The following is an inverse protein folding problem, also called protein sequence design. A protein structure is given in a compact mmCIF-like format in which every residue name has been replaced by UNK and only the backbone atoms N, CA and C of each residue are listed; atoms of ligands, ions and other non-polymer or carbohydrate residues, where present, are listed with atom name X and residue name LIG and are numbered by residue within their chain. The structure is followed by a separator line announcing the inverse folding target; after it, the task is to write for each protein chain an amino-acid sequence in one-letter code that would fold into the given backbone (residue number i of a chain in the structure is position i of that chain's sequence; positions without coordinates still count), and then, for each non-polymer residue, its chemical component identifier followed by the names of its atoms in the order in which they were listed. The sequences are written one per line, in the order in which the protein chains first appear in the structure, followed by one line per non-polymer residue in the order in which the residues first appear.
data_IF_003582430930
#
_entry.id   IF_003582430930
#
_cell.length_a   1.000
_cell.length_b   1.000
_cell.length_c   1.000
_cell.angle_alpha   90.00
_cell.angle_beta   90.00
_cell.angle_gamma   90.00
#
_symmetry.space_group_name_H-M   'P 1'
#
loop_
_entity.id
_entity.type
_entity.pdbx_description
1 polymer ?
#
# COMPACT_ATOMS: atom_id res chain seq x y z
N UNK A 1 19.22 -25.75 -16.67
CA UNK A 1 19.68 -24.46 -15.46
C UNK A 1 19.38 -23.07 -16.22
N UNK A 2 17.99 -22.25 -15.65
CA UNK A 2 17.71 -21.40 -16.09
C UNK A 2 18.53 -19.84 -15.01
N UNK A 3 19.49 -19.33 -15.70
CA UNK A 3 19.72 -18.13 -14.61
C UNK A 3 19.16 -16.83 -14.51
N UNK A 4 18.67 -16.63 -14.08
CA UNK A 4 18.21 -15.33 -13.66
C UNK A 4 18.38 -14.20 -12.81
N UNK A 5 18.97 -12.83 -13.68
CA UNK A 5 19.49 -11.77 -12.84
C UNK A 5 18.81 -10.96 -12.76
N UNK A 6 18.19 -10.62 -11.62
CA UNK A 6 17.42 -9.73 -11.44
C UNK A 6 18.04 -8.36 -10.55
N UNK A 7 18.31 -7.06 -11.54
CA UNK A 7 18.67 -6.18 -11.15
C UNK A 7 17.58 -5.70 -10.40
N UNK A 8 17.55 -5.65 -9.01
CA UNK A 8 16.07 -5.09 -8.35
C UNK A 8 16.73 -3.72 -8.22
N UNK A 9 16.29 -2.43 -8.85
CA UNK A 9 15.77 -1.20 -8.49
C UNK A 9 14.75 -1.07 -7.70
N UNK A 10 14.82 -2.06 -7.13
CA UNK A 10 13.19 -1.41 -5.83
C UNK A 10 14.09 -0.15 -5.10
N UNK A 11 12.71 0.21 -5.13
CA UNK A 11 12.81 1.46 -3.79
C UNK A 11 13.30 0.71 -2.63
N UNK A 12 14.23 0.59 -1.97
CA UNK A 12 14.12 -0.26 -1.27
C UNK A 12 14.50 0.15 -0.07
N UNK A 13 13.16 0.25 0.85
CA UNK A 13 12.75 0.77 2.67
C UNK A 13 13.96 0.13 3.72
N UNK A 14 14.90 -0.40 2.72
CA UNK A 14 16.11 -1.06 3.92
C UNK A 14 17.39 0.03 4.01
N UNK A 15 17.14 1.34 3.41
CA UNK A 15 17.87 2.44 3.73
C UNK A 15 19.37 1.99 3.00
N UNK A 16 19.21 0.79 2.27
CA UNK A 16 20.48 0.51 1.42
C UNK A 16 20.40 1.95 0.15
N UNK A 17 21.36 2.46 0.02
CA UNK A 17 21.77 3.53 -0.90
C UNK A 17 22.76 2.60 -2.18
N UNK A 18 23.08 1.64 -2.01
CA UNK A 18 23.82 0.72 -2.68
C UNK A 18 23.35 0.18 -3.72
N UNK A 19 23.92 0.29 -4.74
CA UNK A 19 23.55 -0.91 -5.54
C UNK A 19 23.17 -2.45 -5.84
N UNK A 20 22.55 -2.51 -5.12
CA UNK A 20 22.29 -4.11 -4.62
C UNK A 20 22.08 -4.75 -6.48
N UNK A 21 22.63 -5.96 -6.02
CA UNK A 21 22.65 -7.21 -7.11
C UNK A 21 22.42 -8.03 -6.74
N UNK A 22 21.16 -9.29 -6.98
CA UNK A 22 21.33 -10.63 -6.51
C UNK A 22 21.21 -11.70 -7.81
N UNK A 23 21.89 -12.30 -7.38
CA UNK A 23 21.47 -13.35 -8.62
C UNK A 23 20.48 -15.15 -7.76
N UNK A 24 19.67 -15.51 -8.94
CA UNK A 24 18.97 -16.29 -8.22
C UNK A 24 19.13 -17.49 -8.99
N UNK A 25 19.72 -18.52 -8.74
CA UNK A 25 19.96 -19.87 -9.60
C UNK A 25 19.09 -21.12 -9.30
N UNK A 26 18.12 -21.67 -10.12
CA UNK A 26 17.05 -22.54 -9.80
C UNK A 26 17.35 -23.52 -10.17
N UNK A 27 17.06 -24.85 -9.98
CA UNK A 27 17.21 -25.93 -10.35
C UNK A 27 15.72 -26.91 -10.58
N UNK A 28 15.75 -27.59 -11.30
CA UNK A 28 15.03 -28.52 -11.50
C UNK A 28 13.88 -29.48 -10.33
N UNK A 29 12.99 -28.44 -10.10
CA UNK A 29 12.26 -29.16 -8.23
C UNK A 29 12.23 -27.77 -7.67
N UNK A 30 12.92 -26.55 -7.90
CA UNK A 30 12.66 -25.10 -7.51
C UNK A 30 11.30 -24.66 -7.47
N UNK A 31 10.38 -24.35 -6.23
CA UNK A 31 9.35 -23.93 -6.16
C UNK A 31 9.26 -23.16 -7.41
N UNK A 32 7.34 -23.90 -7.66
CA UNK A 32 6.85 -23.12 -8.69
C UNK A 32 5.91 -22.02 -8.30
N UNK A 33 5.37 -21.21 -8.95
CA UNK A 33 4.33 -20.49 -8.61
C UNK A 33 3.20 -21.55 -8.95
N UNK A 34 2.10 -21.32 -7.47
CA UNK A 34 1.09 -22.18 -8.00
C UNK A 34 -0.28 -20.84 -7.65
N UNK A 35 -1.36 -21.20 -8.41
CA UNK A 35 -2.56 -20.09 -8.21
C UNK A 35 -2.66 -20.28 -6.95
N UNK A 36 -2.73 -21.20 -5.77
CA UNK A 36 -3.27 -20.79 -4.53
C UNK A 36 -2.42 -19.79 -3.71
N UNK A 37 -1.01 -19.68 -4.00
CA UNK A 37 -0.04 -18.51 -3.67
C UNK A 37 -1.05 -17.37 -4.51
N UNK A 38 -1.05 -17.06 -5.93
CA UNK A 38 -1.13 -16.14 -6.39
C UNK A 38 -2.66 -15.24 -5.74
N UNK A 39 -3.69 -16.30 -5.82
CA UNK A 39 -5.17 -15.97 -4.69
C UNK A 39 -4.60 -15.61 -3.28
N UNK A 40 -4.00 -15.67 -2.73
CA UNK A 40 -3.53 -15.66 -1.13
C UNK A 40 -2.74 -14.10 -1.02
N UNK A 41 -1.86 -13.82 -2.66
CA UNK A 41 -1.00 -12.31 -2.69
C UNK A 41 -2.23 -11.47 -2.99
N UNK A 42 -2.93 -11.44 -3.81
CA UNK A 42 -4.26 -10.63 -4.05
C UNK A 42 -4.98 -10.47 -3.10
N UNK A 43 -5.53 -11.67 -2.40
CA UNK A 43 -5.91 -11.27 -1.04
C UNK A 43 -5.60 -10.46 -0.15
N UNK A 44 -4.29 -10.83 0.07
CA UNK A 44 -3.44 -9.71 0.94
C UNK A 44 -3.57 -8.53 0.41
N UNK A 45 -3.43 -8.64 -1.04
CA UNK A 45 -3.08 -7.15 -1.44
C UNK A 45 -4.38 -5.91 -1.10
N UNK A 46 -5.36 -6.49 -1.40
CA UNK A 46 -6.76 -6.74 -0.95
C UNK A 46 -7.32 -6.05 0.32
N UNK A 47 -6.73 -6.66 1.27
CA UNK A 47 -7.03 -6.38 2.97
C UNK A 47 -5.64 -5.16 3.33
N UNK A 48 -4.73 -4.73 3.13
CA UNK A 48 -3.93 -4.09 2.80
C UNK A 48 -4.80 -2.58 2.56
N UNK A 49 -4.90 -2.51 1.25
CA UNK A 49 -5.68 -1.87 0.69
C UNK A 49 -7.12 -1.02 1.60
N UNK A 50 -8.52 -1.94 1.94
CA UNK A 50 -9.07 -1.68 2.79
C UNK A 50 -8.75 -1.31 4.15
N UNK A 51 -7.82 -1.73 4.78
CA UNK A 51 -6.87 -1.14 5.88
C UNK A 51 -6.25 0.52 5.50
N UNK A 52 -5.35 0.57 4.95
CA UNK A 52 -4.98 1.88 4.13
C UNK A 52 -6.04 3.10 4.28
N UNK A 53 -7.45 2.98 3.34
CA UNK A 53 -8.20 3.29 3.82
C UNK A 53 -9.35 3.57 5.04
N UNK A 54 -9.26 2.55 5.40
CA UNK A 54 -9.39 2.72 7.23
C UNK A 54 -8.65 3.88 7.69
N UNK A 55 -7.87 3.66 7.41
CA UNK A 55 -6.73 4.76 8.16
C UNK A 55 -6.89 6.23 7.98
N UNK A 56 -6.74 5.87 6.30
CA UNK A 56 -6.87 7.71 5.87
C UNK A 56 -8.12 8.45 5.97
N UNK A 57 -9.18 7.30 6.54
CA UNK A 57 -10.55 7.94 6.54
C UNK A 57 -10.86 8.03 8.15
N UNK A 58 -10.10 8.00 8.48
CA UNK A 58 -9.84 7.83 10.38
C UNK A 58 -9.67 9.03 10.86
N UNK A 59 -8.34 9.27 10.34
CA UNK A 59 -7.44 10.45 10.43
C UNK A 59 -8.28 11.64 9.84
N UNK A 60 -8.94 11.60 8.66
CA UNK A 60 -9.68 13.05 8.38
C UNK A 60 -10.88 13.33 9.09
N UNK A 61 -11.84 12.18 9.36
CA UNK A 61 -12.74 12.34 10.48
C UNK A 61 -12.16 13.62 11.85
N UNK A 62 -10.82 13.30 12.02
CA UNK A 62 -9.77 14.16 13.22
C UNK A 62 -9.20 15.45 12.66
N UNK A 63 -9.52 15.75 11.76
CA UNK A 63 -8.88 16.96 10.55
C UNK A 63 -7.56 16.63 10.47
N UNK A 64 -6.93 15.45 10.45
CA UNK A 64 -5.64 15.14 10.39
C UNK A 64 -5.29 14.63 9.16
N UNK A 65 -4.19 14.78 8.88
CA UNK A 65 -3.90 14.16 7.17
C UNK A 65 -2.08 13.84 7.44
N UNK A 66 -2.75 11.57 7.50
CA UNK A 66 -1.86 11.06 7.86
C UNK A 66 -0.30 10.58 6.62
N UNK A 67 0.38 11.09 7.28
CA UNK A 67 1.47 11.06 6.33
C UNK A 67 2.08 9.13 6.22
N UNK A 68 2.47 8.78 5.06
CA UNK A 68 2.97 7.41 4.19
C UNK A 68 3.49 6.65 5.44
N UNK A 69 4.79 7.85 6.19
CA UNK A 69 5.37 6.45 7.25
C UNK A 69 4.82 6.53 8.55
N UNK A 70 3.60 6.99 8.71
CA UNK A 70 2.63 7.15 9.81
C UNK A 70 1.32 5.45 9.55
N UNK A 71 1.32 5.96 8.00
CA UNK A 71 0.17 4.71 7.58
C UNK A 71 0.98 3.32 7.54
N UNK A 72 2.29 3.65 6.96
CA UNK A 72 3.27 2.20 7.28
C UNK A 72 3.43 1.74 8.71
N UNK A 73 3.62 2.52 9.35
CA UNK A 73 4.44 2.35 10.76
C UNK A 73 2.93 1.77 11.79
N UNK A 74 2.15 2.08 10.78
CA UNK A 74 0.64 1.47 12.11
C UNK A 74 0.11 0.25 11.44
N UNK A 75 0.42 0.07 10.32
CA UNK A 75 -0.03 -0.82 9.59
C UNK A 75 1.12 -2.60 10.06
N UNK A 76 2.34 -1.86 10.32
CA UNK A 76 3.30 -2.55 10.86
C UNK A 76 2.84 -3.16 12.22
N UNK A 77 2.55 -2.15 13.26
CA UNK A 77 2.15 -2.86 14.22
C UNK A 77 0.85 -3.53 14.06
N UNK A 78 0.13 -3.54 13.26
CA UNK A 78 -0.90 -4.60 13.14
C UNK A 78 -0.78 -6.03 13.20
N UNK A 79 -0.94 -6.76 13.47
CA UNK A 79 -0.57 -8.38 13.16
C UNK A 79 -1.71 -8.56 11.87
N UNK A 80 -1.00 -8.57 10.83
CA UNK A 80 -1.78 -8.53 9.41
C UNK A 80 -1.27 -10.40 8.76
N UNK A 81 -2.32 -11.18 8.97
CA UNK A 81 -1.97 -12.39 8.65
C UNK A 81 -1.34 -12.72 7.31
N UNK A 82 -0.99 -13.76 6.77
CA UNK A 82 -0.37 -13.71 5.20
C UNK A 82 0.82 -12.84 4.70
N UNK A 83 1.24 -12.34 5.18
CA UNK A 83 2.48 -11.71 5.38
C UNK A 83 3.61 -12.34 4.43
N UNK A 84 3.98 -11.94 3.93
CA UNK A 84 4.91 -12.63 3.20
C UNK A 84 6.27 -12.95 4.01
N UNK A 85 6.93 -14.46 4.58
CA UNK A 85 7.84 -14.91 5.14
C UNK A 85 9.02 -13.76 5.67
N UNK A 86 9.75 -13.27 6.56
CA UNK A 86 10.73 -12.61 5.96
C UNK A 86 10.46 -11.03 5.80
N UNK A 87 9.96 -11.37 4.61
CA UNK A 87 9.76 -9.57 3.91
C UNK A 87 8.28 -8.61 4.64
N UNK A 88 7.78 -9.25 5.44
CA UNK A 88 6.89 -8.67 6.04
C UNK A 88 5.52 -7.22 5.65
N UNK A 89 5.37 -6.29 6.78
CA UNK A 89 4.48 -5.15 5.62
C UNK A 89 5.30 -4.70 5.12
N UNK A 90 6.83 -4.32 4.92
CA UNK A 90 7.73 -3.32 4.21
C UNK A 90 7.87 -4.35 2.47
N UNK A 91 7.55 -5.50 2.39
CA UNK A 91 7.61 -6.12 1.30
C UNK A 91 6.68 -5.92 0.54
N UNK A 92 5.30 -5.26 0.95
CA UNK A 92 3.78 -5.01 -0.02
C UNK A 92 3.85 -3.21 -0.01
N UNK A 93 4.83 -2.70 0.35
CA UNK A 93 5.10 -1.09 0.33
C UNK A 93 4.31 -0.59 -0.83
N UNK A 94 4.75 -0.94 -1.96
CA UNK A 94 4.33 -0.79 -3.19
C UNK A 94 2.87 -0.71 -3.62
N UNK A 95 2.20 -1.85 -3.36
CA UNK A 95 0.35 -1.82 -2.52
C UNK A 95 -0.15 -0.47 -1.85
N UNK A 96 0.83 -0.58 -0.20
CA UNK A 96 0.79 0.34 0.33
C UNK A 96 0.66 1.91 -0.14
N UNK A 97 1.94 2.49 -0.83
CA UNK A 97 2.23 3.52 -1.64
C UNK A 97 0.37 3.94 -2.46
N UNK A 98 0.25 2.87 -3.70
CA UNK A 98 -0.55 2.33 -4.38
C UNK A 98 -1.72 3.30 -4.19
N UNK A 99 -1.85 2.31 -2.65
CA UNK A 99 -3.24 2.78 -1.91
C UNK A 99 -3.52 3.82 -1.41
N UNK A 100 -2.10 4.51 -0.44
CA UNK A 100 -2.42 5.73 0.13
C UNK A 100 -2.77 6.77 -0.85
N UNK A 101 -2.12 6.67 -1.88
CA UNK A 101 -1.92 7.66 -3.03
C UNK A 101 -3.69 7.58 -4.05
N UNK A 102 -3.94 6.52 -3.74
CA UNK A 102 -5.50 6.34 -4.32
C UNK A 102 -6.57 6.44 -3.23
N UNK A 103 -6.68 6.73 -1.85
CA UNK A 103 -7.29 7.04 -1.06
C UNK A 103 -7.03 8.81 -0.59
N UNK A 104 -5.75 9.48 -0.75
CA UNK A 104 -5.23 10.62 -0.47
C UNK A 104 -6.23 11.36 -1.97
N UNK A 105 -6.15 11.24 -2.96
CA UNK A 105 -6.58 11.75 -4.09
C UNK A 105 -8.33 11.55 -4.35
N UNK A 106 -8.56 10.37 -4.41
CA UNK A 106 -9.96 10.06 -4.57
C UNK A 106 -10.70 11.09 -3.17
N UNK A 107 -10.61 11.55 -2.35
CA UNK A 107 -10.80 12.82 -1.53
C UNK A 107 -11.27 14.58 -1.87
N UNK A 108 -10.15 14.35 -2.75
CA UNK A 108 -10.17 15.85 -3.78
C UNK A 108 -11.36 15.74 -4.47
N UNK A 109 -12.08 14.99 -5.17
CA UNK A 109 -13.42 15.02 -6.08
C UNK A 109 -14.61 14.88 -5.61
N UNK A 110 -14.36 15.20 -4.14
CA UNK A 110 -15.91 15.07 -3.11
C UNK A 110 -15.88 17.08 -2.43
N UNK A 111 -16.08 17.90 -3.51
CA UNK A 111 -16.78 18.92 -2.68
C UNK A 111 -18.24 18.57 -2.32
N UNK A 112 -18.63 18.82 -1.34
CA UNK A 112 -19.49 19.02 -0.65
C UNK A 112 -19.74 20.85 -0.39
N UNK A 113 -20.42 21.17 -1.61
CA UNK A 113 -20.48 23.10 -0.74
C UNK A 113 -21.82 23.31 -1.14
N UNK A 114 -22.69 23.10 0.42
CA UNK A 114 -23.58 23.29 1.36
C UNK A 114 -23.72 24.56 1.24
N UNK A 115 -24.76 25.36 1.48
CA UNK A 115 -25.68 26.00 2.57
C UNK A 115 -27.01 26.86 1.84
N UNK A 116 -27.72 26.79 2.14
CA UNK A 116 -29.00 27.42 2.44
C UNK A 116 -28.91 29.14 2.90
N UNK A 117 -30.02 30.02 2.43
CA UNK A 117 -30.73 31.17 3.41
C UNK A 117 -30.47 32.22 2.93
N UNK A 118 -31.59 32.85 2.29
CA UNK A 118 -31.72 34.27 2.48
C UNK A 118 -31.30 35.57 2.38
N UNK A 119 -32.20 36.01 1.94
CA UNK A 119 -33.23 36.69 2.11
C UNK A 119 -33.75 38.10 0.99
N UNK A 120 -34.68 38.39 1.09
CA UNK A 120 -35.45 39.85 0.29
C UNK A 120 -34.84 40.80 -0.14
N UNK A 121 -34.93 41.62 -1.83
CA UNK A 121 -35.03 43.13 -1.85
C UNK A 121 -36.15 42.82 -2.70
N UNK A 122 -36.70 43.94 -2.50
CA UNK A 122 -38.15 44.58 -3.32
C UNK A 122 -37.40 45.12 -4.72
N UNK A 123 -38.13 45.17 -6.02
CA UNK A 123 -38.51 45.99 -6.50
C UNK A 123 -39.60 45.54 -7.88
#
# INVERSE_FOLDING_TARGET
MFKYTLSLTSHAFEGSLDNMSIILVCFPGAPKVTEEALQQDAELEKHIDMKVEEIVQIMKSKDDEPDLLYVIKFLAAQEIPGLPPGGGITSKRDCIISSYQKHAMTVRSREPRDTEGSEEDLN
#
